data_IF_644828110392
#
_entry.id   IF_644828110392
#
_cell.length_a   1.000
_cell.length_b   1.000
_cell.length_c   1.000
_cell.angle_alpha   90.00
_cell.angle_beta   90.00
_cell.angle_gamma   90.00
#
_symmetry.space_group_name_H-M   'P 1'
#
loop_
_entity.id
_entity.type
_entity.pdbx_description
1 polymer ?
#
# COMPACT_ATOMS: atom_id res chain seq x y z
N UNK A 1 -14.34 -15.10 -6.70
CA UNK A 1 -13.10 -14.72 -6.27
C UNK A 1 -12.21 -16.42 -5.74
N UNK A 2 -13.45 -17.55 -5.96
CA UNK A 2 -13.05 -18.84 -5.71
C UNK A 2 -11.70 -19.37 -6.15
N UNK A 3 -11.57 -18.92 -7.04
CA UNK A 3 -9.89 -19.20 -8.38
C UNK A 3 -9.10 -18.49 -8.33
N UNK A 4 -8.96 -17.62 -7.39
CA UNK A 4 -8.18 -16.42 -7.10
C UNK A 4 -6.82 -17.18 -7.20
N UNK A 5 -5.77 -16.77 -7.66
CA UNK A 5 -4.73 -17.16 -7.15
C UNK A 5 -3.86 -16.22 -6.72
N UNK A 6 -2.50 -16.11 -5.67
CA UNK A 6 -1.53 -15.34 -4.85
C UNK A 6 -0.56 -15.62 -6.13
N UNK A 7 0.05 -15.02 -6.58
CA UNK A 7 1.41 -15.22 -7.53
C UNK A 7 2.91 -14.86 -5.89
N UNK A 8 2.48 -13.86 -5.62
CA UNK A 8 3.31 -13.23 -4.63
C UNK A 8 2.75 -12.42 -3.48
N UNK A 9 3.21 -12.37 -1.97
CA UNK A 9 2.86 -11.70 -0.96
C UNK A 9 4.24 -11.99 -0.52
N UNK A 10 4.65 -10.57 0.32
CA UNK A 10 5.58 -10.68 0.95
C UNK A 10 5.66 -9.56 1.78
N UNK A 11 5.75 -10.12 2.94
CA UNK A 11 6.29 -8.97 4.17
C UNK A 11 7.63 -8.04 4.09
N UNK A 12 7.70 -7.41 4.18
CA UNK A 12 8.53 -6.12 3.41
C UNK A 12 8.75 -4.80 4.75
N UNK A 13 10.21 -4.95 5.22
CA UNK A 13 10.78 -4.08 5.56
C UNK A 13 10.80 -2.39 5.09
N UNK A 14 10.15 -1.54 5.16
CA UNK A 14 9.72 0.03 4.53
C UNK A 14 10.71 0.43 4.91
N UNK A 15 11.29 0.70 6.48
CA UNK A 15 11.96 1.53 6.76
C UNK A 15 12.45 1.33 8.06
N UNK A 16 13.12 2.04 8.74
CA UNK A 16 13.79 1.74 10.21
C UNK A 16 13.86 3.03 11.01
N UNK A 17 13.41 3.13 12.18
CA UNK A 17 14.13 4.36 12.81
C UNK A 17 14.45 4.01 14.26
N UNK A 18 15.61 4.19 14.29
CA UNK A 18 16.29 3.96 15.68
C UNK A 18 16.52 5.38 16.44
N UNK A 19 16.03 5.44 17.68
CA UNK A 19 16.26 6.64 18.31
C UNK A 19 16.55 5.84 19.76
N UNK A 20 17.73 6.34 20.45
CA UNK A 20 18.55 6.15 21.50
C UNK A 20 18.38 7.24 22.59
N UNK A 21 17.88 6.99 23.75
CA UNK A 21 18.13 8.11 24.55
C UNK A 21 18.88 8.28 26.15
N UNK A 22 20.08 8.74 26.03
CA UNK A 22 20.66 8.42 26.83
C UNK A 22 21.12 9.49 27.70
N UNK A 23 19.36 10.01 28.49
CA UNK A 23 19.03 11.04 28.97
C UNK A 23 18.45 10.55 30.03
N UNK A 24 18.41 10.90 31.63
CA UNK A 24 17.68 10.46 32.38
C UNK A 24 16.23 10.96 32.63
N UNK A 25 15.81 11.65 31.76
CA UNK A 25 14.27 11.79 31.52
C UNK A 25 13.96 10.95 30.49
N UNK A 26 12.28 11.43 30.45
CA UNK A 26 11.67 10.86 28.99
C UNK A 26 12.09 11.73 27.75
N UNK A 27 12.32 11.26 26.49
CA UNK A 27 12.30 12.22 25.57
C UNK A 27 11.59 11.67 24.26
N UNK A 28 11.14 12.61 22.90
CA UNK A 28 10.68 12.37 22.26
C UNK A 28 10.74 12.36 20.74
N UNK A 29 10.61 12.29 20.05
CA UNK A 29 10.79 12.22 18.80
C UNK A 29 9.71 13.37 18.37
N UNK A 30 9.73 14.60 17.62
CA UNK A 30 9.56 15.68 17.30
C UNK A 30 8.01 16.07 17.28
N UNK A 31 7.05 16.94 17.82
CA UNK A 31 5.69 17.12 18.05
C UNK A 31 5.01 16.52 16.85
N UNK A 32 5.33 16.37 15.63
CA UNK A 32 4.75 15.57 14.24
C UNK A 32 5.24 14.33 14.04
N UNK A 33 4.52 13.65 14.93
CA UNK A 33 4.42 11.70 15.38
C UNK A 33 3.72 11.28 14.21
N UNK A 34 4.06 11.59 12.52
CA UNK A 34 3.25 10.58 12.18
C UNK A 34 4.70 10.78 10.13
N UNK A 35 4.45 9.43 9.99
CA UNK A 35 5.52 9.10 8.76
C UNK A 35 4.34 8.97 7.56
N UNK A 36 4.53 9.67 6.83
CA UNK A 36 3.77 9.28 5.52
C UNK A 36 4.34 8.67 4.13
N UNK A 37 3.71 7.33 3.94
CA UNK A 37 4.18 7.06 2.51
C UNK A 37 3.01 6.92 1.47
N UNK A 38 4.02 6.88 0.33
CA UNK A 38 2.55 6.01 -1.17
C UNK A 38 2.70 4.60 -1.32
N UNK A 39 1.39 4.50 -1.10
CA UNK A 39 1.18 2.75 -1.72
C UNK A 39 0.56 3.46 -3.28
N UNK A 40 1.08 2.56 -3.87
CA UNK A 40 0.28 2.45 -5.18
C UNK A 40 0.00 1.03 -5.83
N UNK A 41 -1.42 0.79 -5.88
CA UNK A 41 -2.03 -0.03 -6.38
C UNK A 41 -1.84 -0.46 -8.03
N UNK A 42 -1.67 -0.86 -9.01
CA UNK A 42 -1.17 -1.37 -9.78
C UNK A 42 -2.76 -2.48 -10.01
N UNK A 43 -3.32 -2.26 -11.51
CA UNK A 43 -4.69 -3.34 -11.67
C UNK A 43 -4.48 -3.50 -13.75
N UNK A 44 -4.63 -4.78 -13.66
CA UNK A 44 -4.59 -4.87 -15.04
C UNK A 44 -5.92 -6.07 -15.66
N UNK A 45 -6.05 -5.64 -16.56
CA UNK A 45 -7.19 -7.05 -17.14
C UNK A 45 -6.57 -7.21 -18.71
N UNK A 46 -6.21 -8.88 -18.46
CA UNK A 46 -6.22 -9.23 -19.83
C UNK A 46 -7.19 -10.08 -20.78
N UNK A 47 -7.51 -9.89 -21.61
CA UNK A 47 -8.04 -10.49 -22.99
C UNK A 47 -7.75 -11.54 -23.73
N UNK A 48 -7.94 -13.09 -23.55
CA UNK A 48 -7.61 -14.26 -24.04
C UNK A 48 -7.38 -13.26 -25.80
N UNK A 49 -6.27 -13.99 -26.35
CA UNK A 49 -6.43 -13.62 -27.99
C UNK A 49 -7.65 -14.34 -28.84
N UNK A 50 -8.23 -15.21 -28.11
CA UNK A 50 -9.46 -16.59 -28.54
C UNK A 50 -11.00 -15.49 -27.99
N UNK A 51 -10.95 -14.25 -27.14
CA UNK A 51 -12.29 -13.29 -27.03
C UNK A 51 -12.79 -12.87 -28.10
N UNK A 52 -13.93 -13.24 -28.66
CA UNK A 52 -15.20 -12.73 -29.47
C UNK A 52 -15.67 -11.66 -28.98
N UNK A 53 -15.18 -10.78 -28.01
CA UNK A 53 -15.82 -9.44 -27.16
C UNK A 53 -15.85 -8.44 -28.73
N UNK A 54 -16.50 -7.44 -28.42
CA UNK A 54 -16.88 -6.45 -29.69
C UNK A 54 -15.32 -5.30 -29.13
N UNK A 55 -14.82 -4.58 -29.52
CA UNK A 55 -13.78 -3.62 -29.60
C UNK A 55 -14.80 -2.31 -28.60
N UNK A 56 -14.50 -1.82 -27.93
CA UNK A 56 -15.20 -0.60 -26.64
C UNK A 56 -16.26 -1.72 -25.62
N UNK A 57 -16.62 -2.97 -25.46
CA UNK A 57 -17.28 -3.31 -24.58
C UNK A 57 -16.49 -2.96 -23.17
N UNK A 58 -17.57 -2.51 -22.40
CA UNK A 58 -16.60 -2.54 -21.06
C UNK A 58 -17.73 -3.00 -19.90
N UNK A 59 -17.21 -2.89 -18.93
CA UNK A 59 -17.60 -3.64 -17.60
C UNK A 59 -16.78 -3.40 -16.64
N UNK A 60 -17.44 -3.62 -15.37
CA UNK A 60 -16.74 -2.88 -14.21
C UNK A 60 -16.43 -4.21 -12.99
N UNK A 61 -15.44 -4.62 -12.68
CA UNK A 61 -15.15 -5.40 -11.87
C UNK A 61 -14.83 -4.69 -10.38
N UNK A 62 -15.64 -5.16 -9.54
CA UNK A 62 -15.24 -4.49 -7.75
C UNK A 62 -14.25 -5.93 -7.16
N UNK A 63 -13.15 -5.13 -7.29
CA UNK A 63 -11.77 -5.63 -6.37
C UNK A 63 -12.10 -5.43 -4.75
N UNK A 64 -11.45 -6.44 -4.28
CA UNK A 64 -11.37 -6.62 -2.81
C UNK A 64 -11.35 -4.72 -2.44
N UNK A 65 -11.79 -4.60 -0.81
CA UNK A 65 -12.31 -3.48 -0.26
C UNK A 65 -12.81 -2.54 -1.09
N UNK A 66 -14.13 -2.65 -1.59
CA UNK A 66 -14.86 -1.96 -2.32
C UNK A 66 -14.04 -0.99 -3.79
N UNK A 67 -13.10 -1.43 -4.36
CA UNK A 67 -12.24 -0.99 -5.52
C UNK A 67 -13.20 -0.98 -6.47
N UNK A 68 -13.80 -0.04 -7.33
CA UNK A 68 -14.17 -0.68 -8.84
C UNK A 68 -13.03 -0.42 -9.89
N UNK A 69 -12.99 -1.32 -10.55
CA UNK A 69 -12.00 -0.94 -11.87
C UNK A 69 -13.13 -1.23 -13.00
N UNK A 70 -12.64 -0.32 -14.31
CA UNK A 70 -13.68 -0.14 -15.30
C UNK A 70 -12.87 -0.77 -16.49
N UNK A 71 -13.11 -1.59 -16.90
CA UNK A 71 -12.66 -2.18 -18.13
C UNK A 71 -13.05 -2.00 -19.42
N UNK A 72 -12.38 -1.51 -20.73
CA UNK A 72 -12.85 -1.07 -21.94
C UNK A 72 -11.64 -1.88 -22.63
N UNK A 73 -12.09 -2.87 -23.47
CA UNK A 73 -11.79 -3.36 -24.37
C UNK A 73 -11.30 -3.21 -25.76
N UNK A 74 -9.61 -2.82 -25.78
CA UNK A 74 -8.67 -1.79 -26.64
C UNK A 74 -8.43 -0.47 -26.59
N UNK A 75 -9.05 -0.25 -24.80
CA UNK A 75 -8.93 1.01 -24.60
C UNK A 75 -8.02 1.40 -23.10
N UNK A 76 -8.99 0.75 -22.47
CA UNK A 76 -8.76 0.82 -20.47
C UNK A 76 -8.17 -0.56 -20.17
N UNK A 77 -6.92 -1.18 -20.06
CA UNK A 77 -7.05 -2.56 -19.76
C UNK A 77 -6.35 -2.46 -18.63
N UNK A 78 -5.71 -1.55 -17.77
CA UNK A 78 -5.18 -1.04 -16.76
C UNK A 78 -5.62 0.26 -15.93
N UNK A 79 -5.31 0.18 -14.78
CA UNK A 79 -5.10 1.38 -14.02
C UNK A 79 -3.91 1.46 -13.22
N UNK A 80 -3.45 2.41 -12.40
CA UNK A 80 -2.69 2.33 -11.07
C UNK A 80 -3.43 3.92 -10.18
N UNK A 81 -3.44 3.52 -9.27
CA UNK A 81 -4.31 4.30 -8.18
C UNK A 81 -2.98 4.34 -7.15
N UNK A 82 -2.79 5.60 -6.70
CA UNK A 82 -2.02 5.92 -5.38
C UNK A 82 -3.03 6.39 -4.52
N UNK A 83 -2.04 6.28 -3.34
CA UNK A 83 -2.97 6.45 -2.18
C UNK A 83 -1.74 7.13 -1.04
N UNK A 84 -1.89 8.05 0.10
CA UNK A 84 -1.38 8.31 1.09
C UNK A 84 -1.58 7.26 2.43
N UNK A 85 -0.38 7.01 3.19
CA UNK A 85 -0.74 5.96 4.06
C UNK A 85 0.43 7.09 5.38
N UNK A 86 -0.52 7.41 6.35
CA UNK A 86 0.37 8.13 7.61
C UNK A 86 0.33 7.16 8.46
N UNK A 87 1.81 6.67 9.45
CA UNK A 87 1.78 5.83 10.06
C UNK A 87 2.17 6.28 11.41
N UNK A 88 1.60 6.54 12.36
CA UNK A 88 2.24 7.03 13.48
C UNK A 88 3.48 6.58 14.58
N UNK A 89 4.19 7.34 14.36
CA UNK A 89 5.60 6.98 15.26
C UNK A 89 5.33 7.19 16.78
N UNK A 90 5.63 5.95 17.74
CA UNK A 90 5.57 6.20 18.79
C UNK A 90 6.62 7.58 19.09
N UNK A 91 5.47 8.52 20.15
CA UNK A 91 6.41 9.55 20.30
C UNK A 91 7.15 9.71 22.01
N UNK A 92 7.69 8.35 22.07
CA UNK A 92 8.46 8.58 23.59
C UNK A 92 9.52 7.34 23.73
N UNK A 93 10.32 7.95 23.95
CA UNK A 93 12.02 7.37 24.12
C UNK A 93 12.58 7.09 26.08
N UNK A 94 11.78 6.13 26.52
CA UNK A 94 12.57 5.99 28.12
C UNK A 94 13.81 6.34 28.16
N UNK A 95 14.07 6.95 29.47
CA UNK A 95 15.35 7.29 29.88
C UNK A 95 16.48 6.09 29.62
N UNK A 96 17.47 6.04 29.31
CA UNK A 96 18.69 4.88 28.66
C UNK A 96 18.41 4.48 28.58
N UNK A 97 17.32 4.37 27.08
CA UNK A 97 16.85 3.17 26.63
C UNK A 97 16.86 3.47 24.98
N UNK A 98 16.85 2.41 24.22
CA UNK A 98 16.73 2.59 22.32
C UNK A 98 15.13 1.69 21.68
N UNK A 99 14.97 2.49 21.21
CA UNK A 99 13.96 2.01 20.62
C UNK A 99 14.07 2.04 19.24
N UNK A 100 13.67 0.80 18.49
CA UNK A 100 13.10 0.50 17.16
C UNK A 100 11.83 0.67 16.97
N UNK A 101 11.58 1.42 15.79
CA UNK A 101 10.30 1.54 14.63
C UNK A 101 10.25 1.17 13.47
N UNK A 102 9.65 -0.59 13.17
CA UNK A 102 9.53 -1.15 11.96
C UNK A 102 8.66 -1.00 11.35
#
# INVERSE_FOLDING_TARGET
WDQKKVEAEHDVLIDEIVGTNCTEYEQAFTTNSTREYTATVFQSFHFSNTTCLKLGFSFQVTLGCSNIFVVEKGKSESTTTTEKVEVLLPAKIPPCTELSIQ
#
